data_IF_798092197116
#
_entry.id   IF_798092197116
#
_cell.length_a   1.000
_cell.length_b   1.000
_cell.length_c   1.000
_cell.angle_alpha   90.00
_cell.angle_beta   90.00
_cell.angle_gamma   90.00
#
_symmetry.space_group_name_H-M   'P 1'
#
loop_
_entity.id
_entity.type
_entity.pdbx_description
1 polymer ?
#
# COMPACT_ATOMS: atom_id res chain seq x y z
N UNK A 1 20.30 16.40 0.53
CA UNK A 1 20.16 15.12 0.07
C UNK A 1 18.58 14.52 0.42
N UNK A 2 18.24 14.66 1.48
CA UNK A 2 16.69 14.50 2.33
C UNK A 2 15.58 15.01 1.62
N UNK A 3 16.35 16.67 1.54
CA UNK A 3 15.09 17.54 0.97
C UNK A 3 14.93 17.65 -0.75
N UNK A 4 15.93 16.79 -1.37
CA UNK A 4 15.83 16.31 -2.94
C UNK A 4 15.24 15.10 -3.12
N UNK A 5 15.54 14.23 -2.38
CA UNK A 5 14.56 13.10 -2.78
C UNK A 5 12.90 13.17 -2.00
N UNK A 6 13.06 14.08 -1.13
CA UNK A 6 11.46 14.30 -0.81
C UNK A 6 10.16 15.61 -2.03
N UNK A 7 11.60 15.97 -2.22
CA UNK A 7 10.91 17.19 -3.40
C UNK A 7 10.20 16.04 -4.87
N UNK A 8 11.36 14.97 -5.10
CA UNK A 8 11.26 14.47 -6.32
C UNK A 8 9.87 13.64 -5.43
N UNK A 9 9.69 12.68 -4.58
CA UNK A 9 8.52 12.16 -3.80
C UNK A 9 7.25 13.20 -3.64
N UNK A 10 7.24 14.31 -3.90
CA UNK A 10 6.03 15.20 -3.97
C UNK A 10 5.87 15.41 -5.27
N UNK A 11 6.65 15.46 -6.35
CA UNK A 11 6.22 15.49 -7.75
C UNK A 11 5.53 14.21 -8.26
N UNK A 12 6.15 13.09 -7.93
CA UNK A 12 4.84 11.88 -7.75
C UNK A 12 3.84 11.96 -7.21
N UNK A 13 3.83 12.35 -6.01
CA UNK A 13 2.50 12.52 -5.50
C UNK A 13 1.16 13.14 -6.45
N UNK A 14 2.14 14.22 -7.24
CA UNK A 14 1.42 15.52 -7.52
C UNK A 14 0.12 15.02 -8.44
N UNK A 15 0.56 13.94 -9.12
CA UNK A 15 0.12 12.55 -10.49
C UNK A 15 -1.03 11.90 -9.77
N UNK A 16 -2.46 11.82 -10.00
CA UNK A 16 -2.97 11.20 -9.55
C UNK A 16 -2.65 9.07 -10.03
N UNK A 17 -2.75 8.92 -9.09
CA UNK A 17 -1.77 7.53 -9.06
C UNK A 17 -2.10 6.69 -10.49
N UNK A 18 -3.69 6.31 -10.40
CA UNK A 18 -4.35 5.83 -11.57
C UNK A 18 -3.76 6.49 -13.15
N UNK A 19 -3.51 7.45 -13.24
CA UNK A 19 -3.39 8.12 -14.39
C UNK A 19 -1.89 7.17 -14.66
N UNK A 20 -1.02 7.65 -13.74
CA UNK A 20 0.33 7.32 -13.77
C UNK A 20 0.49 5.81 -13.30
N UNK A 21 0.18 5.11 -13.18
CA UNK A 21 -0.10 3.74 -13.44
C UNK A 21 -0.52 3.05 -14.97
N UNK A 22 -1.52 4.07 -15.55
CA UNK A 22 -2.09 3.78 -16.79
C UNK A 22 -0.62 4.14 -18.10
N UNK A 23 -0.17 5.45 -17.25
CA UNK A 23 0.78 6.10 -18.65
C UNK A 23 2.20 5.14 -18.46
N UNK A 24 2.54 4.59 -17.41
CA UNK A 24 3.62 3.88 -17.46
C UNK A 24 3.81 2.68 -17.64
N UNK A 25 2.38 2.12 -17.18
CA UNK A 25 1.93 0.45 -18.30
C UNK A 25 2.10 0.79 -19.57
N UNK A 26 1.22 1.86 -20.50
CA UNK A 26 0.84 1.79 -21.37
C UNK A 26 2.37 1.96 -22.63
N UNK A 27 3.42 2.84 -22.03
CA UNK A 27 4.93 2.75 -22.76
C UNK A 27 5.61 1.07 -22.81
N UNK A 28 5.42 0.20 -22.15
CA UNK A 28 5.29 -0.53 -22.22
C UNK A 28 5.23 -1.20 -23.06
N UNK A 29 6.00 -2.75 -24.10
CA UNK A 29 5.31 -3.78 -24.53
C UNK A 29 4.04 -4.47 -24.17
N UNK A 30 3.08 -4.89 -25.01
CA UNK A 30 2.09 -5.50 -24.93
C UNK A 30 2.11 -6.82 -25.15
N UNK A 31 3.07 -7.80 -25.65
CA UNK A 31 3.24 -8.81 -25.83
C UNK A 31 4.15 -9.86 -25.42
N UNK A 32 4.63 -9.00 -23.78
CA UNK A 32 5.09 -9.47 -22.59
C UNK A 32 4.38 -10.82 -21.83
N UNK A 33 5.48 -12.00 -21.94
CA UNK A 33 4.58 -13.04 -20.73
C UNK A 33 4.25 -12.36 -19.67
N UNK A 34 2.92 -12.76 -19.12
CA UNK A 34 2.34 -12.74 -18.02
C UNK A 34 2.78 -12.30 -16.92
N UNK A 35 3.70 -13.72 -16.76
CA UNK A 35 4.74 -13.25 -15.59
C UNK A 35 5.53 -11.76 -15.37
N UNK A 36 6.18 -11.84 -16.67
CA UNK A 36 6.60 -10.40 -16.15
C UNK A 36 5.51 -9.35 -16.26
N UNK A 37 4.59 -9.32 -16.78
CA UNK A 37 3.62 -8.29 -16.72
C UNK A 37 3.22 -8.11 -15.48
N UNK A 38 3.25 -9.18 -14.44
CA UNK A 38 2.73 -8.99 -13.34
C UNK A 38 3.70 -8.06 -12.14
N UNK A 39 5.06 -8.91 -12.37
CA UNK A 39 6.43 -8.22 -12.07
C UNK A 39 6.50 -6.82 -12.30
N UNK A 40 5.84 -5.98 -13.74
CA UNK A 40 6.35 -4.73 -13.59
C UNK A 40 5.03 -3.95 -13.07
N UNK A 41 3.56 -4.59 -13.05
CA UNK A 41 3.45 -3.91 -11.99
C UNK A 41 3.12 -3.82 -10.45
N UNK A 42 3.28 -4.33 -10.18
CA UNK A 42 4.31 -4.56 -8.98
C UNK A 42 5.09 -3.45 -8.54
N UNK A 43 6.21 -3.64 -9.40
CA UNK A 43 7.36 -2.89 -9.97
C UNK A 43 6.94 -0.93 -10.09
N UNK A 44 5.93 -0.90 -10.55
CA UNK A 44 4.87 0.28 -10.77
C UNK A 44 4.16 0.65 -9.81
N UNK A 45 3.33 -0.35 -9.36
CA UNK A 45 2.48 0.39 -8.18
C UNK A 45 3.76 0.46 -6.97
N UNK A 46 4.65 -0.10 -6.80
CA UNK A 46 5.60 -0.01 -5.48
C UNK A 46 6.41 1.59 -5.15
N UNK A 47 6.67 1.57 -7.22
CA UNK A 47 7.39 3.18 -7.66
C UNK A 47 6.31 4.19 -7.29
N UNK A 48 5.10 4.22 -7.07
CA UNK A 48 3.96 5.26 -7.17
C UNK A 48 3.76 5.13 -5.54
N UNK A 49 3.98 4.45 -5.29
CA UNK A 49 3.05 4.01 -3.24
C UNK A 49 4.00 4.48 -2.79
N UNK A 50 5.31 4.48 -2.64
CA UNK A 50 6.68 4.32 -1.84
C UNK A 50 6.82 5.90 -1.70
N UNK A 51 6.43 6.90 -2.27
CA UNK A 51 6.30 8.44 -1.91
C UNK A 51 6.05 8.44 -0.67
N UNK A 52 4.27 8.29 -0.35
CA UNK A 52 3.65 8.65 0.46
C UNK A 52 3.71 7.44 1.72
N UNK A 53 3.89 6.57 1.72
CA UNK A 53 4.70 5.56 3.27
C UNK A 53 5.98 6.23 3.15
N UNK A 54 6.84 6.72 2.17
CA UNK A 54 7.94 7.30 2.86
C UNK A 54 8.09 8.87 3.74
N UNK A 55 7.05 9.73 3.45
CA UNK A 55 7.06 10.87 3.70
C UNK A 55 6.52 10.75 5.36
N UNK A 56 5.66 9.87 5.49
CA UNK A 56 4.99 9.38 7.17
C UNK A 56 6.39 8.67 8.15
N UNK A 57 6.77 7.99 6.94
CA UNK A 57 7.65 7.17 7.99
C UNK A 57 9.20 8.04 8.42
N UNK A 58 9.57 8.99 7.52
CA UNK A 58 10.49 10.25 7.61
C UNK A 58 9.91 11.34 8.87
N UNK A 59 8.27 11.57 8.74
CA UNK A 59 7.83 12.46 9.80
C UNK A 59 8.36 11.49 11.18
N UNK A 60 7.38 10.70 11.75
CA UNK A 60 7.84 9.75 12.14
C UNK A 60 9.62 9.46 13.14
N UNK A 61 10.17 9.31 12.60
CA UNK A 61 11.39 9.05 12.47
C UNK A 61 12.29 10.49 13.30
N UNK A 62 11.85 11.77 12.60
CA UNK A 62 12.31 12.82 13.38
C UNK A 62 11.37 13.09 14.58
N UNK A 63 10.32 12.75 14.42
CA UNK A 63 9.85 13.19 15.85
C UNK A 63 10.35 11.87 16.95
N UNK A 64 10.32 10.62 16.60
CA UNK A 64 11.11 9.46 17.60
C UNK A 64 12.88 9.92 17.72
N UNK A 65 13.13 10.54 16.89
CA UNK A 65 14.64 10.78 17.06
C UNK A 65 14.76 12.30 18.17
N UNK A 66 13.97 13.39 18.01
CA UNK A 66 14.18 14.37 19.13
C UNK A 66 13.29 13.92 20.57
N UNK A 67 13.01 12.62 20.93
CA UNK A 67 13.02 12.14 22.13
C UNK A 67 13.58 11.16 23.15
N UNK A 68 13.18 11.73 24.01
CA UNK A 68 14.28 11.79 25.59
C UNK A 68 15.12 10.61 25.25
N UNK A 69 14.61 9.17 24.94
CA UNK A 69 15.27 8.23 25.40
C UNK A 69 15.97 8.05 23.63
N UNK A 70 15.98 8.55 22.89
CA UNK A 70 16.85 8.73 21.60
C UNK A 70 17.90 9.94 22.29
N UNK A 71 17.84 10.81 22.74
CA UNK A 71 18.81 12.15 23.50
C UNK A 71 19.64 11.30 24.49
N UNK A 72 18.82 10.73 25.21
CA UNK A 72 19.98 9.92 26.07
C UNK A 72 20.54 8.74 26.01
N UNK A 73 20.14 8.02 25.23
CA UNK A 73 20.81 7.36 23.94
C UNK A 73 21.86 7.90 23.36
N UNK A 74 22.01 8.57 22.83
CA UNK A 74 22.76 9.45 22.26
C UNK A 74 24.08 10.03 23.11
N UNK A 75 23.70 10.52 24.35
CA UNK A 75 24.56 11.30 25.40
C UNK A 75 25.09 10.29 26.23
N UNK A 76 24.70 8.50 25.94
CA UNK A 76 25.68 7.49 26.37
C UNK A 76 26.36 7.11 25.65
N UNK A 77 26.43 7.22 24.32
CA UNK A 77 27.94 7.09 23.03
C UNK A 77 27.11 6.05 21.97
N UNK A 78 25.71 5.68 22.30
CA UNK A 78 25.17 5.06 21.11
C UNK A 78 25.15 5.32 19.88
N UNK A 79 25.55 4.90 18.99
CA UNK A 79 25.68 4.95 17.66
C UNK A 79 24.53 5.24 17.07
N UNK A 80 24.00 5.86 15.94
CA UNK A 80 22.95 6.25 14.97
C UNK A 80 22.06 5.12 14.55
N UNK A 81 22.83 4.16 13.96
CA UNK A 81 22.57 2.84 13.99
C UNK A 81 22.00 1.93 14.62
N UNK A 82 22.42 2.12 15.97
CA UNK A 82 21.86 1.55 16.90
C UNK A 82 20.44 1.95 17.52
N UNK A 83 20.64 2.97 17.47
CA UNK A 83 19.31 4.14 17.71
C UNK A 83 18.01 3.83 16.95
N UNK A 84 18.46 3.44 15.65
CA UNK A 84 17.07 3.08 14.41
C UNK A 84 17.05 1.95 14.57
N UNK A 85 17.73 0.68 14.64
CA UNK A 85 17.53 -0.38 14.85
C UNK A 85 16.56 -0.93 16.41
N UNK A 86 17.31 0.07 17.43
CA UNK A 86 16.56 -0.59 18.65
C UNK A 86 15.81 0.06 19.10
N UNK A 87 15.45 1.14 18.35
CA UNK A 87 14.49 2.04 19.65
C UNK A 87 13.15 2.92 18.08
N UNK A 88 13.93 3.32 17.17
CA UNK A 88 13.11 4.03 16.17
C UNK A 88 12.29 2.98 15.31
N UNK A 89 12.82 2.29 14.78
CA UNK A 89 12.43 1.07 13.91
C UNK A 89 11.43 0.26 14.58
N UNK A 90 11.61 -0.32 15.67
CA UNK A 90 10.33 -1.13 16.56
C UNK A 90 9.04 -0.10 17.02
N UNK A 91 9.69 0.91 17.10
CA UNK A 91 8.35 1.84 17.70
C UNK A 91 7.60 2.49 15.96
N UNK A 92 8.14 2.35 14.66
CA UNK A 92 7.53 2.62 13.51
C UNK A 92 6.68 1.35 13.42
N UNK A 93 7.27 0.11 13.71
CA UNK A 93 6.80 -1.36 13.02
C UNK A 93 5.30 -1.42 13.01
N UNK A 94 4.63 -1.12 14.28
CA UNK A 94 3.02 -0.81 14.33
C UNK A 94 2.18 -0.28 13.21
N UNK A 95 3.13 0.83 12.67
CA UNK A 95 2.09 1.78 11.46
C UNK A 95 2.82 0.85 10.09
N UNK A 96 4.15 0.70 10.20
CA UNK A 96 4.20 0.01 9.50
C UNK A 96 3.39 -1.11 8.41
N UNK A 97 2.95 -1.45 9.88
CA UNK A 97 2.06 -3.38 9.44
C UNK A 97 0.84 -2.84 9.07
N UNK A 98 0.65 -2.43 9.87
CA UNK A 98 -1.24 -1.30 9.42
C UNK A 98 -1.18 -0.82 8.16
N UNK A 99 -0.14 0.03 7.82
CA UNK A 99 -0.36 0.58 6.52
C UNK A 99 0.40 -0.47 5.48
N UNK A 100 0.96 -1.23 5.85
CA UNK A 100 0.97 -2.52 4.32
C UNK A 100 -0.41 -3.00 4.23
N UNK A 101 -0.92 -3.43 5.48
CA UNK A 101 -2.03 -4.25 5.46
C UNK A 101 -3.32 -3.44 4.39
N UNK A 102 -3.73 -2.36 4.88
CA UNK A 102 -4.48 -1.26 3.93
C UNK A 102 -3.90 -0.95 2.80
N UNK A 103 -2.88 -1.06 2.20
CA UNK A 103 -2.35 -1.02 0.83
C UNK A 103 -2.42 -2.21 0.04
N UNK A 104 -3.15 -3.08 0.55
CA UNK A 104 -2.79 -4.60 -0.35
C UNK A 104 -4.81 -4.45 -1.00
N UNK A 105 -5.45 -3.68 -0.85
CA UNK A 105 -6.69 -3.69 -1.26
C UNK A 105 -6.53 -2.39 -2.34
N UNK A 106 -5.81 -0.92 -2.19
CA UNK A 106 -5.43 -0.54 -3.53
C UNK A 106 -4.79 -1.52 -4.51
N UNK A 107 -3.81 -2.27 -4.17
CA UNK A 107 -2.96 -2.86 -4.60
C UNK A 107 -4.06 -4.16 -5.92
N UNK A 108 -4.72 -4.68 -5.37
CA UNK A 108 -5.58 -5.73 -5.89
C UNK A 108 -6.89 -4.93 -7.14
N UNK A 109 -7.40 -3.88 -6.87
CA UNK A 109 -7.68 -2.61 -7.68
C UNK A 109 -7.11 -2.57 -9.17
N UNK A 110 -5.85 -1.71 -8.30
CA UNK A 110 -4.99 -1.39 -9.59
C UNK A 110 -4.69 -2.47 -10.29
N UNK A 111 -4.18 -3.72 -10.15
CA UNK A 111 -3.99 -4.80 -11.19
C UNK A 111 -5.17 -4.88 -11.33
N UNK A 112 -6.56 -5.46 -10.66
CA UNK A 112 -7.50 -5.68 -11.02
C UNK A 112 -8.32 -4.91 -13.12
N UNK A 113 -8.25 -3.45 -12.41
CA UNK A 113 -8.56 -2.54 -13.49
C UNK A 113 -7.32 -2.49 -14.31
N UNK A 114 -6.32 -2.73 -14.42
CA UNK A 114 -5.14 -2.67 -15.63
C UNK A 114 -5.64 -4.04 -16.48
N UNK A 115 -6.04 -5.17 -15.77
CA UNK A 115 -6.07 -6.41 -16.37
C UNK A 115 -7.57 -6.36 -16.88
N UNK A 116 -8.44 -5.94 -16.24
CA UNK A 116 -9.80 -5.63 -16.85
C UNK A 116 -9.43 -4.68 -18.15
N UNK A 117 -8.70 -3.55 -18.72
CA UNK A 117 -8.39 -2.69 -19.47
C UNK A 117 -7.86 -3.85 -20.33
N UNK A 118 -7.17 -4.78 -20.43
CA UNK A 118 -6.17 -5.08 -21.16
C UNK A 118 -4.80 -5.05 -21.29
N UNK A 119 -4.28 -4.14 -19.85
CA UNK A 119 -3.32 -3.67 -19.85
C UNK A 119 -2.30 -4.61 -18.81
N UNK A 120 -3.21 -5.62 -17.81
CA UNK A 120 -2.41 -6.14 -17.19
C UNK A 120 -2.23 -7.95 -17.26
N UNK A 121 -2.75 -8.99 -16.73
CA UNK A 121 -2.10 -10.24 -16.85
C UNK A 121 -3.16 -10.84 -18.40
N UNK A 122 -2.75 -11.43 -19.63
CA UNK A 122 -3.54 -11.39 -20.38
C UNK A 122 -3.88 -13.27 -20.87
N UNK A 123 -4.67 -13.44 -21.21
CA UNK A 123 -4.75 -15.15 -21.62
C UNK A 123 -3.44 -15.35 -22.46
N UNK A 124 -3.06 -16.89 -21.73
CA UNK A 124 -4.56 -17.69 -21.27
C UNK A 124 -4.13 -17.99 -19.96
N UNK A 125 -3.21 -16.68 -19.42
CA UNK A 125 -3.85 -16.77 -17.76
C UNK A 125 -5.07 -16.17 -17.16
N UNK A 126 -5.20 -16.45 -15.90
CA UNK A 126 -6.61 -15.91 -15.48
C UNK A 126 -5.96 -14.59 -14.25
N UNK A 127 -6.81 -13.87 -14.45
CA UNK A 127 -6.58 -12.29 -13.51
C UNK A 127 -8.13 -12.36 -13.14
N UNK A 128 -8.48 -12.09 -11.92
CA UNK A 128 -10.06 -11.45 -11.56
C UNK A 128 -10.22 -10.52 -12.30
N UNK A 129 -9.66 -9.19 -12.86
CA UNK A 129 -9.85 -8.15 -13.57
C UNK A 129 -9.59 -8.47 -15.25
N UNK A 130 -8.94 -9.59 -15.48
CA UNK A 130 -9.25 -10.14 -16.83
C UNK A 130 -10.49 -11.10 -17.14
N UNK A 131 -11.05 -11.93 -16.41
CA UNK A 131 -11.86 -12.74 -15.93
C UNK A 131 -13.03 -11.74 -16.38
N UNK A 132 -13.33 -10.82 -15.07
CA UNK A 132 -13.67 -9.47 -15.38
C UNK A 132 -14.66 -9.13 -16.39
N UNK A 133 -13.54 -8.62 -17.50
CA UNK A 133 -13.04 -7.84 -18.43
C UNK A 133 -14.56 -8.37 -19.72
N UNK A 134 -14.46 -9.73 -19.83
CA UNK A 134 -15.80 -10.41 -20.74
C UNK A 134 -17.20 -10.30 -20.15
N UNK A 135 -16.98 -10.16 -18.96
CA UNK A 135 -18.43 -9.56 -19.00
C UNK A 135 -19.31 -8.32 -19.55
N UNK A 136 -18.16 -6.93 -20.25
CA UNK A 136 -18.54 -6.13 -20.77
C UNK A 136 -18.78 -6.76 -22.18
N UNK A 137 -19.04 -8.05 -22.98
CA UNK A 137 -19.92 -8.49 -23.87
C UNK A 137 -21.37 -8.67 -22.97
N UNK A 138 -22.23 -7.63 -23.55
CA UNK A 138 -23.70 -8.03 -23.10
C UNK A 138 -24.41 -9.34 -23.42
N UNK A 139 -23.62 -9.97 -24.41
CA UNK A 139 -24.33 -11.21 -25.17
C UNK A 139 -23.83 -12.30 -23.87
N UNK A 140 -22.24 -12.20 -23.95
CA UNK A 140 -21.94 -12.82 -22.95
C UNK A 140 -22.78 -12.77 -21.08
N UNK A 141 -22.96 -11.68 -21.24
CA UNK A 141 -23.36 -11.54 -19.69
C UNK A 141 -24.52 -12.19 -19.27
N UNK A 142 -25.77 -11.66 -20.41
CA UNK A 142 -26.88 -12.31 -20.13
C UNK A 142 -27.03 -13.60 -20.45
N UNK A 143 -26.18 -14.62 -21.18
CA UNK A 143 -26.30 -16.20 -21.34
C UNK A 143 -25.27 -17.10 -20.11
N UNK A 144 -24.72 -15.91 -19.69
CA UNK A 144 -23.57 -16.64 -18.68
C UNK A 144 -23.44 -15.58 -17.69
N UNK A 145 -24.20 -15.31 -17.16
CA UNK A 145 -24.19 -13.92 -15.64
C UNK A 145 -23.02 -14.63 -14.76
N UNK A 146 -22.83 -15.86 -14.65
CA UNK A 146 -21.93 -15.74 -13.34
C UNK A 146 -20.62 -15.51 -13.86
N UNK A 147 -20.02 -14.72 -15.15
CA UNK A 147 -19.35 -14.05 -15.25
C UNK A 147 -18.49 -13.17 -14.51
N UNK A 148 -19.76 -12.23 -13.47
CA UNK A 148 -19.24 -11.31 -12.64
C UNK A 148 -18.28 -12.01 -11.42
N UNK A 149 -18.70 -13.02 -11.17
CA UNK A 149 -18.05 -13.81 -9.80
C UNK A 149 -16.77 -12.92 -9.50
N UNK A 150 -15.60 -12.90 -10.37
CA UNK A 150 -14.45 -12.31 -10.17
C UNK A 150 -14.55 -11.27 -9.37
N UNK A 151 -15.80 -10.39 -9.96
CA UNK A 151 -15.90 -8.93 -8.92
C UNK A 151 -16.15 -8.81 -7.39
N UNK A 152 -17.41 -9.68 -7.24
CA UNK A 152 -17.66 -10.28 -5.91
C UNK A 152 -16.74 -10.62 -5.24
N UNK A 153 -16.01 -11.71 -5.77
CA UNK A 153 -14.42 -11.86 -4.85
C UNK A 153 -13.61 -10.77 -4.96
N UNK A 154 -13.37 -9.87 -5.72
CA UNK A 154 -12.87 -8.73 -5.73
C UNK A 154 -13.20 -7.89 -4.62
N UNK A 155 -14.53 -7.87 -4.77
CA UNK A 155 -14.76 -7.19 -3.48
C UNK A 155 -14.92 -7.27 -1.99
N UNK A 156 -15.20 -8.81 -1.90
CA UNK A 156 -14.99 -9.75 -0.57
C UNK A 156 -13.78 -9.59 -0.01
N UNK A 157 -12.81 -9.91 -0.60
CA UNK A 157 -11.67 -9.79 -0.51
C UNK A 157 -10.47 -8.58 0.03
N UNK A 158 -11.47 -7.36 -0.59
CA UNK A 158 -11.10 -6.10 -0.35
C UNK A 158 -11.70 -5.84 0.78
N UNK A 159 -12.77 -6.21 0.87
CA UNK A 159 -13.43 -6.03 2.81
C UNK A 159 -12.67 -6.65 3.68
N UNK A 160 -12.40 -7.97 3.33
CA UNK A 160 -11.69 -8.56 4.46
C UNK A 160 -10.12 -7.73 4.80
N UNK A 161 -9.73 -7.41 3.73
CA UNK A 161 -8.54 -6.57 4.01
C UNK A 161 -8.24 -5.73 5.03
N UNK A 162 -9.15 -4.37 4.60
CA UNK A 162 -9.97 -3.61 5.04
C UNK A 162 -9.97 -4.08 6.88
N UNK A 163 -10.98 -4.78 6.68
CA UNK A 163 -10.98 -4.96 8.19
C UNK A 163 -10.39 -5.49 8.84
N UNK A 164 -9.35 -6.67 8.31
CA UNK A 164 -8.34 -7.35 8.96
C UNK A 164 -6.94 -5.94 8.95
N UNK A 165 -6.70 -4.73 8.54
CA UNK A 165 -6.02 -3.31 8.54
C UNK A 165 -6.84 -2.79 9.86
N UNK A 166 -8.06 -2.53 9.96
CA UNK A 166 -8.45 -2.11 11.44
C UNK A 166 -8.31 -2.86 12.59
N UNK A 167 -8.97 -4.36 12.84
CA UNK A 167 -8.41 -5.00 13.63
C UNK A 167 -7.19 -4.75 14.08
N UNK A 168 -6.00 -5.14 13.19
CA UNK A 168 -4.50 -5.02 13.70
C UNK A 168 -4.17 -3.82 14.02
N UNK A 169 -4.61 -2.39 13.37
CA UNK A 169 -4.74 -1.02 14.14
C UNK A 169 -5.22 -0.79 15.42
N UNK A 170 -6.27 -1.51 15.86
CA UNK A 170 -6.79 -1.50 17.00
C UNK A 170 -5.82 -2.33 18.01
N UNK A 171 -5.42 -3.33 17.27
CA UNK A 171 -4.76 -4.79 18.30
C UNK A 171 -3.17 -3.93 18.70
N UNK A 172 -2.65 -2.83 17.56
CA UNK A 172 -1.21 -2.09 17.78
C UNK A 172 -1.34 -0.94 18.25
N UNK A 173 -2.54 -0.36 18.65
CA UNK A 173 -2.70 0.56 19.23
C UNK A 173 -2.65 0.73 20.61
N UNK A 174 -1.65 1.39 21.43
CA UNK A 174 -1.02 1.26 23.00
C UNK A 174 -2.37 2.31 23.42
N UNK A 175 -3.31 1.04 24.28
CA UNK A 175 -4.32 1.90 25.08
C UNK A 175 -3.71 2.85 25.74
N UNK A 176 -4.27 4.19 25.70
CA UNK A 176 -3.80 5.29 26.50
C UNK A 176 -4.80 4.93 27.51
N UNK A 177 -4.22 4.72 28.52
CA UNK A 177 -4.56 4.15 29.82
C UNK A 177 -5.51 5.66 30.31
N UNK A 178 -7.05 5.29 30.36
CA UNK A 178 -7.93 6.36 30.72
C UNK A 178 -7.68 5.73 32.40
N UNK A 179 -6.77 6.82 32.84
CA UNK A 179 -6.87 6.73 34.46
C UNK A 179 -5.93 8.18 34.79
N UNK A 180 -7.21 9.07 34.68
CA UNK A 180 -6.53 10.54 34.93
C UNK A 180 -8.06 11.04 35.36
N UNK A 181 -9.56 10.32 35.98
CA UNK A 181 -10.71 10.86 35.61
C UNK A 181 -11.51 10.76 37.05
N UNK A 182 -10.74 10.17 38.47
CA UNK A 182 -11.13 9.84 39.82
C UNK A 182 -10.76 10.34 40.83
N UNK A 183 -9.96 11.49 40.74
CA UNK A 183 -9.20 12.20 41.72
C UNK A 183 -10.06 13.92 41.85
N UNK A 184 -11.02 13.86 42.03
CA UNK A 184 -11.26 15.13 42.23
C UNK A 184 -13.05 15.04 42.27
N UNK A 185 -12.95 14.84 43.54
CA UNK A 185 -14.35 14.37 44.86
C UNK A 185 -13.91 14.06 46.07
#
# INVERSE_FOLDING_TARGET
MDNVLMRVAEMIMAFPGFYLLLALRALLPTALPSTTVYLLIVFILSFIGWPGFARVIRGMFLSLREQEFSLAAKALGSTDLRIILRHILPNTMSFVIVAATLSVPGYILGESALSFLGLGIQEPQASWGNMLAAAMNTRVLVSFPWILLPGFLIFITILAFNFLGDALRDALEPRMRTSRQTFTG
#
